data_IF_494182321992
#
_entry.id   IF_494182321992
#
_cell.length_a   1.000
_cell.length_b   1.000
_cell.length_c   1.000
_cell.angle_alpha   90.00
_cell.angle_beta   90.00
_cell.angle_gamma   90.00
#
_symmetry.space_group_name_H-M   'P 1'
#
loop_
_entity.id
_entity.type
_entity.pdbx_description
1 polymer ?
#
# COMPACT_ATOMS: atom_id res chain seq x y z
N UNK A 1 -25.81 76.58 20.29
CA UNK A 1 -24.98 75.35 20.08
C UNK A 1 -25.31 73.71 20.22
N UNK A 2 -25.66 73.15 19.69
CA UNK A 2 -26.69 71.54 19.68
C UNK A 2 -25.40 70.92 19.65
N UNK A 3 -25.28 69.66 20.50
CA UNK A 3 -24.81 68.45 20.39
C UNK A 3 -25.52 67.68 19.56
N UNK A 4 -25.16 67.14 18.81
CA UNK A 4 -25.44 65.88 17.77
C UNK A 4 -25.57 64.77 18.54
N UNK A 5 -27.15 64.21 18.55
CA UNK A 5 -27.17 62.86 19.33
C UNK A 5 -26.55 61.80 18.18
N UNK A 6 -25.62 60.91 18.51
CA UNK A 6 -24.96 60.21 17.70
C UNK A 6 -25.92 58.61 18.33
N UNK A 7 -27.21 58.27 17.28
CA UNK A 7 -27.36 57.01 17.38
C UNK A 7 -26.70 56.02 16.92
N UNK A 8 -26.60 55.02 18.75
CA UNK A 8 -26.50 53.96 18.71
C UNK A 8 -26.18 52.88 17.24
N UNK A 9 -26.12 52.65 16.49
CA UNK A 9 -25.89 51.84 15.42
C UNK A 9 -25.98 50.33 16.52
N UNK A 10 -26.96 49.23 16.38
CA UNK A 10 -26.87 48.34 17.08
C UNK A 10 -25.86 47.44 16.57
N UNK A 11 -24.92 46.95 17.06
CA UNK A 11 -23.97 45.40 16.21
C UNK A 11 -25.06 44.80 15.92
N UNK A 12 -25.36 44.64 14.02
CA UNK A 12 -25.71 43.16 13.74
C UNK A 12 -25.15 42.10 13.65
N UNK A 13 -26.21 41.53 14.66
CA UNK A 13 -25.50 40.05 14.27
C UNK A 13 -25.93 38.91 13.36
N UNK A 14 -25.01 39.29 11.84
CA UNK A 14 -25.02 38.54 11.66
C UNK A 14 -23.91 38.36 10.80
N UNK A 15 -22.67 37.68 11.61
CA UNK A 15 -21.58 36.91 11.47
C UNK A 15 -21.86 35.45 11.95
N UNK A 16 -22.92 35.35 11.63
CA UNK A 16 -22.80 33.52 11.98
C UNK A 16 -21.41 33.34 10.99
N UNK A 17 -20.58 32.79 11.50
CA UNK A 17 -19.04 32.14 11.16
C UNK A 17 -19.86 30.82 10.57
N UNK A 18 -20.33 30.11 9.05
CA UNK A 18 -20.14 29.84 8.77
C UNK A 18 -18.99 29.13 9.15
N UNK A 19 -19.05 28.60 10.25
CA UNK A 19 -18.35 26.72 9.94
C UNK A 19 -18.45 26.16 9.61
N UNK A 20 -18.80 26.07 7.84
CA UNK A 20 -18.83 25.03 7.26
C UNK A 20 -18.64 24.04 7.75
N UNK A 21 -19.14 23.13 8.76
CA UNK A 21 -18.68 21.49 8.79
C UNK A 21 -18.09 21.35 7.18
N UNK A 22 -16.99 20.79 6.99
CA UNK A 22 -16.52 20.47 5.98
C UNK A 22 -17.01 18.87 6.39
N UNK A 23 -18.24 18.67 5.49
CA UNK A 23 -18.91 17.65 4.93
C UNK A 23 -17.79 16.91 4.84
N UNK A 24 -17.32 15.71 5.53
CA UNK A 24 -16.12 14.35 5.07
C UNK A 24 -16.48 14.43 4.44
N UNK A 25 -15.51 14.46 2.73
CA UNK A 25 -15.39 14.21 1.46
C UNK A 25 -15.91 12.88 1.71
N UNK A 26 -16.70 12.58 0.27
CA UNK A 26 -17.35 11.13 0.53
C UNK A 26 -15.92 10.22 0.51
N UNK A 27 -15.54 9.66 0.98
CA UNK A 27 -14.88 8.70 1.23
C UNK A 27 -13.85 8.65 0.88
N UNK A 28 -12.54 8.68 1.45
CA UNK A 28 -11.05 8.94 1.52
C UNK A 28 -10.79 7.83 1.22
N UNK A 29 -10.32 6.80 0.44
CA UNK A 29 -9.97 5.69 -0.47
C UNK A 29 -9.64 5.14 0.24
N UNK A 30 -8.12 5.77 1.04
CA UNK A 30 -7.54 4.64 2.04
C UNK A 30 -8.31 4.43 3.33
N UNK A 31 -9.41 5.60 3.97
CA UNK A 31 -9.88 4.71 4.79
C UNK A 31 -11.62 3.69 4.23
N UNK A 32 -11.52 3.95 3.61
CA UNK A 32 -12.73 2.81 2.65
C UNK A 32 -11.85 1.53 2.58
N UNK A 33 -10.72 1.58 1.93
CA UNK A 33 -9.81 0.25 1.98
C UNK A 33 -9.90 -0.36 3.41
N UNK A 34 -8.96 0.52 4.12
CA UNK A 34 -9.08 -0.04 5.83
C UNK A 34 -10.72 -0.59 6.68
N UNK A 35 -11.80 0.14 5.68
CA UNK A 35 -12.65 -0.35 6.77
C UNK A 35 -12.84 -1.47 6.10
N UNK A 36 -12.84 -1.77 4.90
CA UNK A 36 -13.17 -3.29 4.05
C UNK A 36 -11.92 -3.78 4.39
N UNK A 37 -10.42 -3.93 4.97
CA UNK A 37 -9.74 -4.75 5.44
C UNK A 37 -9.43 -4.42 6.84
N UNK A 38 -10.31 -4.39 7.93
CA UNK A 38 -9.69 -4.18 8.96
C UNK A 38 -8.69 -5.32 10.08
N UNK A 39 -8.60 -6.37 9.08
CA UNK A 39 -7.48 -7.27 9.77
C UNK A 39 -6.04 -6.91 8.95
N UNK A 40 -5.19 -7.87 9.18
CA UNK A 40 -3.86 -7.97 8.98
C UNK A 40 -3.01 -8.96 8.91
N UNK A 41 -2.14 -8.92 7.31
CA UNK A 41 -1.46 -10.28 7.45
C UNK A 41 -0.04 -9.76 7.28
N UNK A 42 1.01 -10.85 7.27
CA UNK A 42 2.11 -10.05 7.09
C UNK A 42 2.86 -11.16 5.98
N UNK A 43 3.31 -9.86 5.16
CA UNK A 43 4.31 -9.95 3.81
C UNK A 43 6.21 -10.22 4.49
N UNK A 44 6.94 -10.98 3.59
CA UNK A 44 8.47 -11.22 3.67
C UNK A 44 8.68 -11.78 2.39
N UNK A 45 9.33 -10.91 1.97
CA UNK A 45 10.47 -10.66 0.95
C UNK A 45 11.54 -11.75 1.12
N UNK A 46 11.72 -13.11 0.13
CA UNK A 46 13.41 -13.42 0.57
C UNK A 46 13.87 -13.29 -1.11
N UNK A 47 14.78 -12.41 -1.01
CA UNK A 47 15.31 -11.94 -2.57
C UNK A 47 16.70 -12.59 -2.40
N UNK A 48 16.71 -13.45 -3.67
CA UNK A 48 18.13 -14.10 -4.28
C UNK A 48 18.63 -13.52 -5.45
N UNK A 49 19.57 -13.83 -5.86
CA UNK A 49 20.37 -14.14 -7.34
C UNK A 49 21.23 -14.49 -7.76
N UNK A 50 20.91 -14.99 -9.14
CA UNK A 50 22.05 -16.63 -9.69
C UNK A 50 21.25 -17.54 -9.60
N UNK A 51 19.94 -17.38 -10.05
CA UNK A 51 19.21 -18.84 -9.76
C UNK A 51 19.07 -19.06 -8.55
N UNK A 52 18.69 -17.93 -7.85
CA UNK A 52 18.15 -18.49 -6.14
C UNK A 52 19.82 -18.87 -5.60
N UNK A 53 20.49 -18.72 -5.96
CA UNK A 53 21.79 -19.33 -5.47
C UNK A 53 22.46 -18.47 -4.06
N UNK A 54 22.29 -17.19 -4.38
CA UNK A 54 23.13 -15.93 -3.64
C UNK A 54 21.96 -15.24 -2.58
N UNK A 55 21.58 -15.31 -1.27
CA UNK A 55 21.33 -14.08 -1.02
C UNK A 55 21.50 -12.33 -1.35
N UNK A 56 20.48 -11.72 -2.05
CA UNK A 56 20.19 -10.11 -2.24
C UNK A 56 20.51 -9.24 -0.91
N UNK A 57 21.74 -8.66 -0.42
CA UNK A 57 21.92 -7.77 0.59
C UNK A 57 21.32 -6.32 -0.24
N UNK A 58 20.16 -5.46 1.06
CA UNK A 58 19.76 -4.15 0.40
C UNK A 58 19.38 -3.89 -0.80
N UNK A 59 18.32 -4.83 -1.30
CA UNK A 59 17.61 -5.01 -2.97
C UNK A 59 16.51 -4.26 -1.62
N UNK A 60 15.79 -3.43 -2.65
CA UNK A 60 15.12 -2.12 -2.44
C UNK A 60 13.52 -3.10 -2.95
N UNK A 61 12.91 -3.15 -2.13
CA UNK A 61 11.02 -3.52 -2.13
C UNK A 61 9.99 -2.51 -1.78
N UNK A 62 9.75 -2.04 -2.82
CA UNK A 62 8.36 -1.15 -3.10
C UNK A 62 6.82 -2.19 -3.23
N UNK A 63 6.42 -2.20 -1.95
CA UNK A 63 5.40 -2.60 -2.32
C UNK A 63 4.07 -1.49 -2.03
N UNK A 64 2.84 -2.05 -3.13
CA UNK A 64 2.21 -0.67 -3.57
C UNK A 64 0.56 -1.55 -3.64
N UNK A 65 -0.17 -0.57 -3.13
CA UNK A 65 -1.65 -1.24 -3.55
C UNK A 65 -2.73 0.00 -4.00
N UNK A 66 -3.11 -0.19 -5.21
CA UNK A 66 -3.85 1.28 -6.06
C UNK A 66 -5.45 1.29 -5.33
N UNK A 67 -5.57 2.32 -5.49
CA UNK A 67 -7.03 2.37 -4.17
C UNK A 67 -7.58 3.60 -5.26
N UNK A 68 -9.02 3.28 -5.15
CA UNK A 68 -10.07 3.85 -6.18
C UNK A 68 -8.96 5.90 -6.00
N UNK A 69 -9.77 6.25 -7.34
CA UNK A 69 -9.53 7.63 -7.87
C UNK A 69 -8.28 7.90 -7.77
N UNK A 70 -7.16 7.19 -8.37
CA UNK A 70 -5.63 6.82 -8.69
C UNK A 70 -4.79 7.30 -7.07
N UNK A 71 -5.12 6.84 -5.81
CA UNK A 71 -4.65 7.08 -4.54
C UNK A 71 -3.67 5.64 -4.65
N UNK A 72 -2.58 5.64 -4.02
CA UNK A 72 -1.96 4.58 -3.71
C UNK A 72 -1.31 4.57 -2.93
N UNK A 73 -1.76 2.99 -1.54
CA UNK A 73 -0.55 2.65 -0.40
C UNK A 73 0.34 2.18 -1.54
N UNK A 74 1.59 2.78 -0.38
CA UNK A 74 2.89 2.19 -0.63
C UNK A 74 3.91 2.30 0.52
N UNK A 75 4.71 0.88 0.78
CA UNK A 75 5.23 0.76 2.04
C UNK A 75 6.47 0.43 1.02
N UNK A 76 8.25 0.73 1.67
CA UNK A 76 9.37 0.84 1.03
C UNK A 76 9.85 0.34 2.29
N UNK A 77 10.48 -1.11 1.89
CA UNK A 77 11.68 -1.40 2.57
C UNK A 77 12.80 -2.19 2.34
N UNK A 78 13.88 -2.80 3.03
CA UNK A 78 14.88 -3.28 2.31
C UNK A 78 15.16 -4.75 2.94
N UNK A 79 16.23 -5.73 1.97
CA UNK A 79 16.29 -6.84 2.70
C UNK A 79 17.96 -6.22 3.38
N UNK A 80 17.90 -7.64 4.50
CA UNK A 80 18.72 -7.60 5.32
C UNK A 80 19.84 -8.81 4.62
N UNK A 81 21.46 -8.57 5.11
CA UNK A 81 22.49 -9.42 4.74
C UNK A 81 22.21 -11.24 4.42
N UNK A 82 21.01 -11.70 4.41
CA UNK A 82 20.21 -12.88 4.21
C UNK A 82 19.60 -13.01 3.00
N UNK A 83 19.02 -11.79 2.86
CA UNK A 83 17.85 -11.03 1.82
C UNK A 83 16.71 -11.11 2.04
N UNK A 84 16.69 -11.20 3.19
CA UNK A 84 15.05 -11.34 3.75
C UNK A 84 14.89 -9.69 4.08
N UNK A 85 13.64 -9.70 3.67
CA UNK A 85 12.94 -7.96 4.97
C UNK A 85 12.59 -8.23 6.23
N UNK A 86 12.30 -7.10 6.66
CA UNK A 86 11.60 -6.93 7.73
C UNK A 86 10.17 -7.73 7.74
N UNK A 87 9.41 -8.27 8.70
CA UNK A 87 7.79 -8.63 8.33
C UNK A 87 6.92 -7.01 7.78
N UNK A 88 6.45 -7.46 7.03
CA UNK A 88 5.51 -6.26 6.80
C UNK A 88 3.96 -6.40 6.92
N UNK A 89 3.63 -5.69 8.16
CA UNK A 89 2.48 -5.90 8.31
C UNK A 89 1.46 -5.47 7.30
N UNK A 90 0.86 -5.56 6.98
CA UNK A 90 -0.72 -5.16 5.66
C UNK A 90 -2.05 -5.53 6.00
N UNK A 91 -2.70 -4.34 5.34
CA UNK A 91 -4.63 -5.23 5.93
C UNK A 91 -4.76 -5.96 4.58
N UNK A 92 -5.70 -6.56 5.80
CA UNK A 92 -6.64 -7.84 4.97
C UNK A 92 -7.78 -7.82 5.51
N UNK A 93 -8.75 -8.54 4.61
CA UNK A 93 -9.87 -8.94 4.68
C UNK A 93 -10.13 -9.68 6.21
N UNK A 94 -10.96 -9.66 7.19
CA UNK A 94 -11.16 -10.50 8.12
C UNK A 94 -11.30 -12.21 7.37
N UNK A 95 -10.96 -13.31 8.66
CA UNK A 95 -10.97 -14.43 8.39
C UNK A 95 -12.21 -14.94 8.37
N UNK A 96 -13.22 -14.34 9.33
CA UNK A 96 -14.72 -14.87 9.27
C UNK A 96 -15.71 -14.16 7.84
N UNK A 97 -14.91 -13.58 6.99
CA UNK A 97 -15.55 -13.73 5.74
C UNK A 97 -15.07 -14.40 4.68
N UNK A 98 -14.72 -15.49 4.93
CA UNK A 98 -13.98 -16.80 4.46
C UNK A 98 -15.17 -17.90 4.33
N UNK A 99 -15.61 -17.79 5.22
CA UNK A 99 -16.49 -18.82 6.01
C UNK A 99 -18.01 -18.81 5.44
N UNK A 100 -18.23 -17.72 4.93
CA UNK A 100 -19.22 -17.59 4.06
C UNK A 100 -19.37 -17.62 2.59
N UNK A 101 -20.50 -18.81 2.52
CA UNK A 101 -20.61 -19.54 1.25
C UNK A 101 -21.02 -17.87 0.47
N UNK A 102 -19.82 -18.00 -0.73
CA UNK A 102 -20.11 -16.96 -1.90
C UNK A 102 -19.33 -15.94 -1.57
N UNK A 103 -18.85 -16.01 -0.53
CA UNK A 103 -17.58 -14.37 -0.29
C UNK A 103 -16.58 -14.45 -1.07
N UNK A 104 -16.21 -13.37 -1.87
CA UNK A 104 -15.50 -13.20 -2.60
C UNK A 104 -14.13 -12.48 -2.07
N UNK A 105 -14.36 -11.65 -1.02
CA UNK A 105 -13.39 -11.58 -0.52
C UNK A 105 -12.11 -11.74 0.59
N UNK A 106 -11.64 -13.20 0.51
CA UNK A 106 -10.65 -13.84 1.02
C UNK A 106 -9.18 -13.34 1.63
N UNK A 107 -8.97 -12.23 0.91
CA UNK A 107 -7.51 -12.18 0.69
C UNK A 107 -7.52 -10.73 0.07
N UNK A 108 -6.45 -9.63 0.37
CA UNK A 108 -6.26 -8.50 -0.26
C UNK A 108 -5.14 -8.93 -0.96
N UNK A 109 -5.08 -7.97 -1.97
CA UNK A 109 -3.75 -8.40 -3.24
C UNK A 109 -2.82 -7.00 -3.58
N UNK A 110 -1.49 -7.55 -3.59
CA UNK A 110 -0.79 -6.39 -3.63
C UNK A 110 0.27 -6.40 -4.81
N UNK A 111 0.90 -5.07 -4.92
CA UNK A 111 1.80 -5.58 -6.04
C UNK A 111 2.96 -5.22 -5.30
N UNK A 112 4.39 -5.10 -5.69
CA UNK A 112 5.71 -5.35 -5.42
C UNK A 112 6.58 -5.02 -6.40
N UNK A 113 7.46 -4.28 -6.19
CA UNK A 113 9.09 -3.75 -7.44
C UNK A 113 9.93 -3.80 -6.49
N UNK A 114 10.78 -4.63 -7.10
CA UNK A 114 12.40 -5.21 -6.33
C UNK A 114 13.26 -4.94 -7.45
N UNK A 115 14.39 -3.94 -6.76
CA UNK A 115 15.23 -3.61 -7.69
C UNK A 115 16.24 -3.77 -6.23
N UNK A 116 17.47 -4.02 -7.06
CA UNK A 116 19.41 -4.15 -6.30
C UNK A 116 20.30 -3.56 -7.66
N UNK A 117 21.36 -2.75 -7.17
CA UNK A 117 21.69 -2.51 -7.48
C UNK A 117 22.79 -3.37 -8.79
N UNK A 118 22.84 -3.32 -10.07
CA UNK A 118 23.78 -4.34 -10.95
C UNK A 118 22.30 -5.29 -11.47
N UNK A 119 21.58 -5.35 -10.76
CA UNK A 119 20.66 -6.43 -11.42
C UNK A 119 19.10 -5.85 -12.06
N UNK A 120 18.15 -6.33 -13.08
CA UNK A 120 17.00 -6.30 -13.41
C UNK A 120 16.10 -6.29 -12.50
N UNK A 121 15.41 -4.75 -12.39
CA UNK A 121 14.25 -4.85 -11.64
C UNK A 121 12.80 -6.04 -12.40
N UNK A 122 12.41 -6.28 -10.87
CA UNK A 122 11.22 -7.42 -10.95
C UNK A 122 10.07 -6.45 -10.10
N UNK A 123 8.94 -6.85 -11.09
CA UNK A 123 7.81 -6.84 -10.68
C UNK A 123 6.54 -7.83 -10.17
N UNK A 124 6.32 -7.87 -9.66
CA UNK A 124 4.63 -8.67 -8.51
C UNK A 124 3.62 -8.18 -8.41
N UNK A 125 3.07 -9.31 -9.23
CA UNK A 125 1.52 -8.93 -9.36
C UNK A 125 0.48 -9.53 -8.41
N UNK A 126 -0.26 -8.82 -7.82
CA UNK A 126 -1.39 -9.89 -6.91
C UNK A 126 -0.74 -10.30 -5.88
N UNK A 127 0.40 -10.27 -4.85
CA UNK A 127 0.65 -11.06 -3.60
C UNK A 127 -0.91 -11.05 -2.70
N UNK A 128 -0.92 -12.14 -2.21
CA UNK A 128 -2.44 -12.35 -1.81
C UNK A 128 -2.02 -12.64 0.10
N UNK A 129 -2.52 -11.55 0.94
CA UNK A 129 -2.29 -11.22 1.82
C UNK A 129 -3.60 -11.63 2.74
N UNK A 130 -3.44 -12.83 3.49
CA UNK A 130 -4.61 -13.21 4.38
C UNK A 130 -4.48 -12.65 6.05
N UNK A 131 -5.55 -12.95 6.39
CA UNK A 131 -5.90 -12.36 7.86
C UNK A 131 -5.28 -13.36 8.84
N UNK A 132 -3.93 -12.89 9.85
CA UNK A 132 -3.12 -13.70 10.71
C UNK A 132 -2.76 -14.45 10.20
N UNK A 133 -2.12 -14.57 8.35
CA UNK A 133 -1.04 -15.52 8.00
C UNK A 133 -0.05 -14.56 7.32
N UNK A 134 1.08 -15.51 7.85
CA UNK A 134 2.84 -14.78 6.84
C UNK A 134 2.80 -15.18 5.71
N UNK A 135 2.66 -14.70 4.54
CA UNK A 135 3.21 -14.82 3.27
C UNK A 135 4.39 -14.49 3.20
N UNK A 136 5.53 -15.60 2.69
CA UNK A 136 6.67 -15.46 2.22
C UNK A 136 6.25 -15.65 0.70
N UNK A 137 7.40 -13.75 0.06
CA UNK A 137 7.40 -14.54 -1.69
C UNK A 137 8.75 -13.95 -2.09
N UNK A 138 9.39 -15.00 -2.27
CA UNK A 138 10.71 -15.56 -3.17
C UNK A 138 10.89 -14.59 -4.03
N UNK A 139 11.87 -14.55 -4.51
CA UNK A 139 11.89 -13.35 -6.04
C UNK A 139 13.11 -13.68 -6.15
N UNK A 140 13.86 -14.03 -7.38
CA UNK A 140 14.97 -14.09 -7.92
C UNK A 140 15.72 -12.91 -8.71
N UNK A 141 16.25 -12.27 -8.41
CA UNK A 141 16.57 -11.05 -9.47
C UNK A 141 17.88 -11.72 -10.36
N UNK A 142 17.96 -11.32 -11.54
CA UNK A 142 18.75 -11.73 -12.45
C UNK A 142 19.63 -10.46 -12.81
N UNK A 143 21.31 -10.64 -13.08
CA UNK A 143 22.10 -10.06 -12.80
C UNK A 143 22.17 -9.42 -14.17
N UNK A 144 22.25 -7.78 -14.44
CA UNK A 144 22.94 -7.29 -15.80
C UNK A 144 23.84 -7.25 -16.36
N UNK A 145 24.28 -8.24 -16.98
CA UNK A 145 25.50 -8.53 -17.43
C UNK A 145 25.92 -7.88 -18.84
N UNK A 146 24.46 -7.05 -19.30
CA UNK A 146 25.15 -6.37 -20.52
C UNK A 146 25.15 -4.68 -20.71
N UNK A 147 24.96 -4.17 -19.35
CA UNK A 147 24.95 -2.64 -19.24
C UNK A 147 23.49 -1.87 -20.21
N UNK A 148 23.17 -2.99 -20.68
CA UNK A 148 21.79 -2.56 -21.75
C UNK A 148 20.24 -1.99 -20.56
N UNK A 149 20.19 -1.04 -20.49
CA UNK A 149 18.21 -0.78 -20.69
C UNK A 149 18.08 -0.78 -19.11
N UNK A 150 18.06 -0.34 -17.95
CA UNK A 150 17.15 -0.07 -16.78
C UNK A 150 15.75 -0.18 -16.98
N UNK A 151 15.27 -0.24 -17.86
CA UNK A 151 13.62 0.30 -18.40
C UNK A 151 12.73 -1.08 -18.39
N UNK A 152 13.57 -2.07 -18.32
CA UNK A 152 12.46 -3.16 -18.43
C UNK A 152 11.88 -3.86 -16.90
N UNK A 153 11.29 -4.18 -16.24
CA UNK A 153 11.23 -4.77 -15.00
C UNK A 153 10.76 -5.82 -15.84
N UNK A 154 11.03 -7.66 -14.95
CA UNK A 154 10.45 -8.40 -15.17
C UNK A 154 9.32 -8.62 -14.39
N UNK A 155 8.07 -9.36 -15.65
CA UNK A 155 6.85 -9.25 -14.42
C UNK A 155 6.56 -9.96 -14.03
N UNK A 156 6.52 -10.76 -12.97
CA UNK A 156 5.36 -12.17 -12.05
C UNK A 156 4.21 -11.25 -11.69
N UNK A 157 3.55 -12.63 -12.12
CA UNK A 157 2.31 -12.70 -11.68
C UNK A 157 2.01 -13.68 -10.79
N UNK A 158 1.57 -13.78 -9.50
CA UNK A 158 1.60 -14.42 -8.35
C UNK A 158 -0.18 -14.97 -8.45
N UNK A 159 -0.22 -16.23 -8.79
CA UNK A 159 -1.70 -16.88 -8.80
C UNK A 159 -1.53 -17.51 -7.52
N UNK A 160 -3.72 -17.14 -7.18
CA UNK A 160 -4.15 -17.86 -6.40
C UNK A 160 -3.57 -18.92 -6.05
N UNK A 161 -3.10 -19.61 -4.72
CA UNK A 161 -3.47 -20.94 -3.90
C UNK A 161 -4.70 -21.63 -4.83
N UNK A 162 -4.52 -22.95 -5.12
CA UNK A 162 -5.32 -23.19 -5.65
C UNK A 162 -5.86 -24.13 -3.68
N UNK A 163 -7.07 -23.61 -3.76
CA UNK A 163 -7.67 -24.01 -2.46
C UNK A 163 -8.62 -25.05 -2.13
#
# INVERSE_FOLDING_TARGET
MYPYFQKNQKPNPSNSSNLSVREASPADPLRQFLAENPAFGTLLFQVTGGQGAVPIERATVVISKALPNGHTLSVTTMTDESGKTAEISLPAPRRDKSQTPGGTDVFATYDALIFAPGTVPVVVHDIPIFDGITTIQPVALSFDVSGARRDEAESITDTEPNL
#
